data_IF_898129022549
#
_entry.id   IF_898129022549
#
_cell.length_a   1.000
_cell.length_b   1.000
_cell.length_c   1.000
_cell.angle_alpha   90.00
_cell.angle_beta   90.00
_cell.angle_gamma   90.00
#
_symmetry.space_group_name_H-M   'P 1'
#
loop_
_entity.id
_entity.type
_entity.pdbx_description
1 polymer ?
#
# COMPACT_ATOMS: atom_id res chain seq x y z
N UNK A 1 3.54 -26.44 -43.61
CA UNK A 1 3.42 -26.09 -42.08
C UNK A 1 2.23 -25.46 -42.26
N UNK A 2 0.62 -25.75 -41.95
CA UNK A 2 -0.08 -25.03 -42.12
C UNK A 2 -0.22 -24.20 -41.29
N UNK A 3 -1.21 -23.07 -41.59
CA UNK A 3 -1.02 -22.04 -40.44
C UNK A 3 -2.08 -22.14 -39.56
N UNK A 4 -1.24 -21.74 -38.26
CA UNK A 4 -2.08 -22.57 -37.05
C UNK A 4 -2.53 -21.27 -36.61
N UNK A 5 -4.44 -21.51 -37.41
CA UNK A 5 -5.65 -20.30 -36.76
C UNK A 5 -6.34 -21.51 -35.90
N UNK A 6 -6.66 -20.92 -34.99
CA UNK A 6 -7.97 -21.48 -34.73
C UNK A 6 -9.33 -21.33 -35.10
N UNK A 7 -10.44 -22.55 -35.08
CA UNK A 7 -11.73 -22.66 -35.68
C UNK A 7 -12.64 -21.26 -34.93
N UNK A 8 -13.39 -20.41 -35.85
CA UNK A 8 -14.22 -19.16 -34.96
C UNK A 8 -15.43 -20.52 -34.48
N UNK A 9 -15.41 -19.41 -33.38
CA UNK A 9 -16.37 -19.46 -32.41
C UNK A 9 -17.22 -18.00 -32.20
N UNK A 10 -18.71 -18.34 -31.77
CA UNK A 10 -19.25 -17.06 -31.14
C UNK A 10 -18.77 -16.77 -29.82
N UNK A 11 -18.83 -15.15 -29.72
CA UNK A 11 -18.98 -14.44 -28.43
C UNK A 11 -19.99 -14.29 -28.14
N UNK A 12 -20.73 -15.23 -27.01
CA UNK A 12 -22.11 -15.29 -26.57
C UNK A 12 -22.08 -14.21 -25.00
N UNK A 13 -21.08 -13.89 -24.38
CA UNK A 13 -21.44 -12.96 -23.85
C UNK A 13 -20.15 -11.99 -23.53
N UNK A 14 -19.57 -10.61 -23.09
CA UNK A 14 -18.85 -10.07 -22.44
C UNK A 14 -18.32 -8.97 -23.90
N UNK A 15 -17.15 -8.22 -23.80
CA UNK A 15 -16.91 -7.35 -24.77
C UNK A 15 -15.91 -7.69 -25.00
N UNK A 16 -15.39 -7.68 -26.28
CA UNK A 16 -13.74 -8.08 -26.55
C UNK A 16 -12.44 -7.29 -26.40
N UNK A 17 -11.68 -7.74 -25.15
CA UNK A 17 -10.68 -7.49 -25.26
C UNK A 17 -9.42 -7.03 -26.61
N UNK A 18 -9.46 -5.07 -25.89
CA UNK A 18 -8.52 -4.50 -27.05
C UNK A 18 -9.68 -4.04 -28.59
N UNK A 19 -10.69 -4.45 -28.29
CA UNK A 19 -12.16 -3.75 -28.74
C UNK A 19 -12.24 -2.08 -28.55
N UNK A 20 -12.02 -0.87 -29.63
CA UNK A 20 -12.51 -0.05 -29.39
C UNK A 20 -13.63 0.15 -28.83
N UNK A 21 -14.91 0.09 -28.79
CA UNK A 21 -15.88 0.07 -27.95
C UNK A 21 -15.94 -0.54 -27.13
N UNK A 22 -15.08 -1.63 -26.53
CA UNK A 22 -15.34 -1.91 -25.27
C UNK A 22 -14.88 -1.77 -24.24
N UNK A 23 -13.89 -0.37 -24.16
CA UNK A 23 -14.06 0.79 -23.05
C UNK A 23 -15.34 1.57 -22.96
N UNK A 24 -16.27 1.71 -23.89
CA UNK A 24 -17.36 2.86 -23.87
C UNK A 24 -18.30 1.82 -23.68
N UNK A 25 -18.79 0.65 -23.85
CA UNK A 25 -19.77 -0.22 -23.38
C UNK A 25 -19.61 -0.29 -22.07
N UNK A 26 -18.53 -1.14 -21.36
CA UNK A 26 -18.29 -0.67 -20.03
C UNK A 26 -18.68 0.01 -19.18
N UNK A 27 -18.40 1.57 -19.59
CA UNK A 27 -18.57 2.37 -18.52
C UNK A 27 -20.24 2.68 -18.92
N UNK A 28 -20.73 2.80 -19.78
CA UNK A 28 -22.20 2.44 -19.49
C UNK A 28 -22.73 1.95 -18.95
N UNK A 29 -22.36 0.11 -18.87
CA UNK A 29 -22.68 -0.73 -18.56
C UNK A 29 -22.12 -0.62 -16.89
N UNK A 30 -21.21 -0.26 -16.04
CA UNK A 30 -21.04 0.05 -14.41
C UNK A 30 -21.41 1.40 -13.97
N UNK A 31 -22.10 2.53 -14.90
CA UNK A 31 -23.16 3.90 -14.77
C UNK A 31 -23.92 3.41 -13.78
N UNK A 32 -24.64 2.64 -14.10
CA UNK A 32 -26.11 2.37 -13.56
C UNK A 32 -25.83 2.01 -12.05
N UNK A 33 -24.60 0.89 -11.79
CA UNK A 33 -24.18 0.64 -10.62
C UNK A 33 -23.85 2.34 -9.44
N UNK A 34 -22.94 3.01 -10.25
CA UNK A 34 -22.46 4.08 -9.30
C UNK A 34 -23.50 5.08 -9.21
N UNK A 35 -24.76 5.32 -10.31
CA UNK A 35 -25.73 6.57 -9.56
C UNK A 35 -26.71 5.35 -8.84
N UNK A 36 -26.57 3.84 -8.91
CA UNK A 36 -27.98 3.72 -7.60
C UNK A 36 -27.13 3.56 -6.26
N UNK A 37 -25.63 3.36 -6.03
CA UNK A 37 -24.72 4.11 -5.33
C UNK A 37 -24.93 5.38 -4.69
N UNK A 38 -25.03 6.49 -5.42
CA UNK A 38 -25.03 7.93 -5.12
C UNK A 38 -26.61 7.85 -4.82
N UNK A 39 -27.57 8.02 -5.35
CA UNK A 39 -28.84 7.34 -5.05
C UNK A 39 -29.28 7.25 -3.69
N UNK A 40 -28.75 6.35 -3.09
CA UNK A 40 -28.85 5.51 -1.87
C UNK A 40 -28.42 6.26 -0.61
N UNK A 41 -27.86 7.81 -1.51
CA UNK A 41 -27.05 8.56 -0.14
C UNK A 41 -26.52 7.98 1.16
N UNK A 42 -25.67 6.67 0.42
CA UNK A 42 -24.34 6.41 1.74
C UNK A 42 -23.19 6.13 0.70
N UNK A 43 -22.31 6.90 1.86
CA UNK A 43 -21.11 6.96 1.03
C UNK A 43 -20.62 8.14 1.73
N UNK A 44 -18.96 8.92 1.06
CA UNK A 44 -18.00 9.83 1.58
C UNK A 44 -18.52 11.09 0.27
N UNK A 45 -18.45 12.25 1.00
CA UNK A 45 -18.89 13.43 -0.27
C UNK A 45 -17.71 14.37 0.12
N UNK A 46 -17.30 14.73 -0.85
CA UNK A 46 -16.45 15.64 -1.09
C UNK A 46 -16.83 17.24 -1.19
N UNK A 47 -17.59 18.38 -0.32
CA UNK A 47 -18.47 18.75 -0.67
C UNK A 47 -19.93 18.28 -1.15
N UNK A 48 -20.94 18.73 -2.16
CA UNK A 48 -21.50 17.87 -2.31
C UNK A 48 -21.39 16.99 -3.67
N UNK A 49 -20.53 16.69 -4.22
CA UNK A 49 -19.75 15.87 -4.87
C UNK A 49 -19.72 14.38 -4.42
N UNK A 50 -20.70 13.40 -4.76
CA UNK A 50 -20.58 11.75 -4.11
C UNK A 50 -19.22 11.30 -4.63
N UNK A 51 -18.63 10.58 -3.44
CA UNK A 51 -17.21 10.35 -3.65
C UNK A 51 -17.08 9.25 -3.12
N UNK A 52 -18.04 8.34 -2.78
CA UNK A 52 -18.36 6.84 -2.04
C UNK A 52 -17.54 5.85 -3.04
N UNK A 53 -17.17 6.23 -4.27
CA UNK A 53 -17.43 4.98 -5.20
C UNK A 53 -16.41 5.26 -6.26
N UNK A 54 -15.09 5.71 -6.08
CA UNK A 54 -14.20 5.93 -6.90
C UNK A 54 -14.21 4.49 -7.72
N UNK A 55 -14.33 4.50 -9.20
CA UNK A 55 -13.59 3.44 -9.92
C UNK A 55 -13.02 3.91 -11.43
N UNK A 56 -11.95 2.92 -11.29
CA UNK A 56 -11.35 2.47 -12.66
C UNK A 56 -11.15 1.22 -13.00
N UNK A 57 -11.67 1.78 -14.38
CA UNK A 57 -12.07 -0.48 -15.02
C UNK A 57 -12.87 -0.88 -14.00
N UNK A 58 -12.85 -2.40 -14.22
CA UNK A 58 -13.19 -3.52 -12.72
C UNK A 58 -12.68 -3.12 -11.33
N UNK A 59 -11.88 -2.26 -11.41
CA UNK A 59 -11.66 -2.00 -10.01
C UNK A 59 -12.92 -0.76 -9.18
N UNK A 60 -13.44 -1.04 -7.91
CA UNK A 60 -14.24 -0.20 -7.79
C UNK A 60 -13.90 -0.01 -5.91
N UNK A 61 -13.61 0.96 -5.70
CA UNK A 61 -13.47 1.35 -3.86
C UNK A 61 -14.87 2.04 -3.47
N UNK A 62 -15.01 1.26 -2.50
CA UNK A 62 -16.34 1.90 -1.41
C UNK A 62 -16.07 2.89 -0.15
N UNK A 63 -16.39 3.91 0.12
CA UNK A 63 -15.72 4.63 1.37
C UNK A 63 -16.64 4.87 1.52
N UNK A 64 -16.73 4.75 3.08
CA UNK A 64 -18.23 5.13 3.88
C UNK A 64 -17.82 5.76 5.61
N UNK A 65 -18.61 6.36 6.26
CA UNK A 65 -17.93 6.90 7.47
C UNK A 65 -18.14 5.46 8.54
N UNK A 66 -19.40 4.91 8.41
CA UNK A 66 -20.03 3.50 9.13
C UNK A 66 -19.81 2.49 8.31
N UNK A 67 -19.46 1.21 9.47
CA UNK A 67 -19.46 0.41 9.03
C UNK A 67 -21.18 -0.40 8.42
N UNK A 68 -21.88 0.44 9.05
CA UNK A 68 -23.58 -0.71 8.41
C UNK A 68 -23.41 0.51 6.96
N UNK A 69 -23.34 1.76 6.64
CA UNK A 69 -22.95 2.19 5.38
C UNK A 69 -22.09 1.23 4.55
N UNK A 70 -21.07 0.35 5.29
CA UNK A 70 -20.23 0.13 4.32
C UNK A 70 -20.85 -1.11 3.84
N UNK A 71 -21.59 -1.75 4.41
CA UNK A 71 -22.16 -3.00 4.39
C UNK A 71 -23.16 -3.15 3.32
N UNK A 72 -23.97 -2.15 3.45
CA UNK A 72 -25.50 -2.23 2.65
C UNK A 72 -24.85 -1.49 1.12
N UNK A 73 -23.41 -0.42 0.81
CA UNK A 73 -22.91 -0.49 -0.34
C UNK A 73 -22.73 -1.35 -0.65
N UNK A 74 -21.84 -2.76 0.14
CA UNK A 74 -21.89 -4.37 -0.32
C UNK A 74 -22.45 -4.53 -1.04
N UNK A 75 -24.03 -4.74 -0.34
CA UNK A 75 -25.12 -5.17 -0.92
C UNK A 75 -25.45 -5.17 -2.16
N UNK A 76 -25.17 -3.12 -2.27
CA UNK A 76 -25.98 -3.08 -3.01
C UNK A 76 -24.99 -3.36 -4.25
N UNK A 77 -23.91 -3.34 -4.65
CA UNK A 77 -23.08 -3.72 -5.32
C UNK A 77 -23.17 -5.32 -5.71
N UNK A 78 -23.16 -6.06 -4.62
CA UNK A 78 -23.15 -7.63 -4.99
C UNK A 78 -25.04 -7.61 -5.73
N UNK A 79 -26.07 -7.03 -5.25
CA UNK A 79 -27.55 -7.33 -6.00
C UNK A 79 -26.89 -7.14 -7.36
N UNK A 80 -26.65 -5.63 -7.35
CA UNK A 80 -26.39 -5.63 -8.88
C UNK A 80 -25.78 -6.32 -9.55
N UNK A 81 -24.32 -6.68 -9.17
CA UNK A 81 -23.67 -7.60 -9.62
C UNK A 81 -24.70 -9.09 -10.68
N UNK A 82 -25.65 -9.85 -9.37
CA UNK A 82 -26.25 -10.59 -9.71
C UNK A 82 -27.01 -10.09 -11.00
N UNK A 83 -27.79 -9.46 -10.99
CA UNK A 83 -28.95 -8.96 -11.69
C UNK A 83 -28.15 -8.59 -13.01
N UNK A 84 -26.64 -8.17 -13.25
CA UNK A 84 -25.96 -8.23 -14.29
C UNK A 84 -24.90 -8.87 -15.02
N UNK A 85 -25.18 -10.24 -14.15
CA UNK A 85 -24.57 -11.37 -14.09
C UNK A 85 -23.22 -11.93 -14.23
N UNK A 86 -22.60 -10.72 -13.49
CA UNK A 86 -21.04 -10.79 -13.01
C UNK A 86 -20.91 -11.07 -11.68
N UNK A 87 -19.33 -11.38 -11.08
CA UNK A 87 -18.52 -11.67 -10.33
C UNK A 87 -17.93 -10.58 -9.52
N UNK A 88 -18.19 -10.34 -8.39
CA UNK A 88 -17.14 -9.65 -7.62
C UNK A 88 -16.34 -11.17 -7.19
N UNK A 89 -15.26 -10.66 -6.96
CA UNK A 89 -14.28 -11.76 -6.26
C UNK A 89 -14.02 -11.51 -4.87
N UNK A 90 -14.19 -12.63 -3.86
CA UNK A 90 -14.62 -12.20 -2.37
C UNK A 90 -13.20 -12.15 -2.06
N UNK A 91 -12.13 -12.75 -3.19
CA UNK A 91 -11.13 -13.22 -2.35
C UNK A 91 -9.75 -11.88 -2.63
N UNK A 92 -10.19 -11.38 -3.62
CA UNK A 92 -9.58 -10.16 -4.38
C UNK A 92 -9.99 -9.09 -3.63
N UNK A 93 -11.36 -8.83 -3.30
CA UNK A 93 -11.66 -7.94 -2.84
C UNK A 93 -11.21 -7.58 -1.23
N UNK A 94 -10.79 -6.81 -0.93
CA UNK A 94 -10.18 -6.43 0.64
C UNK A 94 -10.76 -4.87 1.22
N UNK A 95 -11.15 -5.29 2.55
CA UNK A 95 -11.46 -4.09 3.26
C UNK A 95 -10.39 -3.43 4.08
N UNK A 96 -10.40 -2.41 3.89
CA UNK A 96 -9.03 -1.94 4.99
C UNK A 96 -9.85 -0.43 6.09
N UNK A 97 -10.00 -0.92 7.32
CA UNK A 97 -11.01 -0.08 8.62
C UNK A 97 -9.20 0.94 8.84
N UNK A 98 -9.92 2.19 9.09
CA UNK A 98 -8.81 3.07 9.23
C UNK A 98 -9.18 4.15 10.70
N UNK A 99 -10.34 3.71 11.69
CA UNK A 99 -10.97 3.84 12.49
C UNK A 99 -10.33 3.25 13.77
N UNK A 100 -9.12 3.90 14.29
CA UNK A 100 -8.66 3.15 15.31
C UNK A 100 -7.65 4.17 16.51
N UNK A 101 -8.33 5.08 16.63
CA UNK A 101 -7.30 6.17 17.83
C UNK A 101 -8.08 6.06 19.29
N UNK A 102 -9.07 5.10 19.15
CA UNK A 102 -9.68 5.21 20.70
C UNK A 102 -9.24 4.03 21.33
N UNK A 103 -8.70 3.62 22.63
CA UNK A 103 -8.32 2.63 23.63
C UNK A 103 -9.33 1.68 23.52
N UNK A 104 -10.21 1.78 22.93
CA UNK A 104 -11.65 0.48 23.19
C UNK A 104 -11.61 -0.23 22.66
N UNK A 105 -11.38 -1.96 22.74
CA UNK A 105 -11.27 -3.25 22.51
C UNK A 105 -11.38 -3.13 20.78
N UNK A 106 -10.47 -3.31 19.90
CA UNK A 106 -10.85 -3.92 18.91
C UNK A 106 -11.24 -5.41 18.43
N UNK A 107 -12.59 -4.81 18.57
CA UNK A 107 -13.46 -5.74 17.15
C UNK A 107 -12.94 -5.33 16.47
N UNK A 108 -12.47 -6.22 15.47
CA UNK A 108 -12.59 -6.78 14.15
C UNK A 108 -13.46 -7.04 13.31
N UNK A 109 -14.30 -5.88 12.83
CA UNK A 109 -15.32 -5.72 11.79
C UNK A 109 -15.26 -6.62 10.91
N UNK A 110 -16.00 -7.59 10.06
CA UNK A 110 -16.24 -8.18 9.31
C UNK A 110 -16.98 -8.16 8.02
N UNK A 111 -16.73 -7.90 6.93
CA UNK A 111 -17.68 -7.25 6.25
C UNK A 111 -17.62 -8.51 5.22
N UNK A 112 -19.15 -8.73 5.20
CA UNK A 112 -19.76 -10.30 4.01
C UNK A 112 -20.15 -9.64 2.97
N UNK A 113 -19.29 -10.95 1.55
CA UNK A 113 -19.80 -10.28 0.48
C UNK A 113 -20.42 -11.84 0.39
N UNK A 114 -21.63 -12.33 -0.18
CA UNK A 114 -22.33 -13.54 0.24
C UNK A 114 -22.40 -14.15 1.48
N UNK A 115 -21.92 -15.29 1.72
CA UNK A 115 -21.81 -15.77 2.93
C UNK A 115 -19.83 -15.97 3.63
N UNK A 116 -19.03 -15.10 2.53
CA UNK A 116 -17.64 -14.89 3.11
C UNK A 116 -17.88 -13.86 3.70
N UNK A 117 -16.52 -13.92 4.26
CA UNK A 117 -15.68 -12.55 4.89
C UNK A 117 -14.56 -12.35 4.21
N UNK A 118 -14.85 -10.71 4.12
CA UNK A 118 -13.93 -10.45 3.34
C UNK A 118 -12.81 -10.09 3.77
N UNK A 119 -11.15 -10.95 3.44
CA UNK A 119 -10.31 -10.39 3.88
C UNK A 119 -9.95 -8.74 4.47
N UNK A 120 -9.51 -8.44 5.25
CA UNK A 120 -8.80 -7.04 5.62
C UNK A 120 -7.53 -7.31 5.56
N UNK A 121 -7.07 -6.18 4.64
CA UNK A 121 -5.90 -6.06 4.52
C UNK A 121 -5.03 -5.16 5.75
N UNK A 122 -3.86 -5.99 6.26
CA UNK A 122 -2.93 -5.55 6.65
C UNK A 122 -1.92 -5.70 5.80
N UNK A 123 -1.72 -4.59 4.76
CA UNK A 123 -0.97 -4.41 3.49
C UNK A 123 0.25 -3.64 3.92
N UNK A 124 1.50 -3.83 3.78
CA UNK A 124 2.53 -3.64 4.44
C UNK A 124 3.06 -2.26 3.48
N UNK A 125 1.77 -1.41 3.52
CA UNK A 125 1.86 0.15 3.08
C UNK A 125 3.28 0.68 3.16
N UNK A 126 3.47 0.61 4.97
CA UNK A 126 4.72 1.17 5.44
C UNK A 126 5.97 0.89 4.39
N UNK A 127 6.15 -0.27 3.72
CA UNK A 127 7.31 -1.01 3.12
C UNK A 127 7.32 0.25 1.73
N UNK A 128 6.42 0.50 0.99
CA UNK A 128 6.28 1.22 -0.03
C UNK A 128 6.72 2.71 0.60
N UNK A 129 6.07 3.09 1.60
CA UNK A 129 6.43 4.46 1.35
C UNK A 129 8.32 4.24 1.88
N UNK A 130 8.59 3.70 3.07
CA UNK A 130 10.18 3.48 3.35
C UNK A 130 11.20 3.38 1.97
N UNK A 131 10.55 2.61 1.00
CA UNK A 131 11.51 2.31 -0.06
C UNK A 131 11.38 2.96 -0.74
N UNK A 132 10.19 4.19 -1.04
CA UNK A 132 10.41 5.36 -2.17
C UNK A 132 10.99 6.83 -1.48
N UNK A 133 11.06 6.11 0.24
CA UNK A 133 11.61 7.42 0.40
C UNK A 133 10.52 8.79 0.88
N UNK A 134 8.95 8.29 0.67
CA UNK A 134 7.91 8.87 0.43
C UNK A 134 7.50 9.17 1.37
N UNK A 135 6.40 10.37 1.96
CA UNK A 135 5.56 10.96 2.62
C UNK A 135 4.26 9.83 2.56
N UNK A 136 3.33 9.55 3.62
CA UNK A 136 1.99 9.36 3.22
C UNK A 136 1.48 10.72 2.45
N UNK A 137 0.29 10.60 1.92
CA UNK A 137 -0.60 11.25 1.30
C UNK A 137 -1.00 12.71 2.63
N UNK A 138 -1.64 11.71 4.19
CA UNK A 138 -1.55 12.31 4.88
C UNK A 138 -0.59 13.42 5.81
N UNK A 139 0.54 12.92 5.50
CA UNK A 139 1.86 13.77 6.00
C UNK A 139 1.67 14.75 5.26
N UNK A 140 1.69 14.84 3.33
CA UNK A 140 1.57 15.69 2.66
C UNK A 140 0.62 17.01 2.91
N UNK A 141 -0.68 16.36 3.34
CA UNK A 141 -1.95 17.19 3.77
C UNK A 141 -1.33 18.04 4.71
N UNK A 142 -1.00 17.40 5.86
CA UNK A 142 -0.54 18.01 7.51
C UNK A 142 0.58 18.96 6.66
N UNK A 143 1.73 18.83 6.12
CA UNK A 143 2.31 19.62 5.37
C UNK A 143 1.70 21.17 4.99
N UNK A 144 0.78 20.62 4.19
CA UNK A 144 -0.08 21.92 3.64
C UNK A 144 -0.75 22.89 4.44
N UNK A 145 -1.55 21.92 5.76
CA UNK A 145 -2.25 22.87 6.86
C UNK A 145 -1.45 23.66 7.33
N UNK A 146 0.15 23.21 7.52
CA UNK A 146 1.34 23.85 8.20
C UNK A 146 1.31 25.14 7.73
N UNK A 147 1.59 25.28 6.31
CA UNK A 147 1.89 26.30 5.46
C UNK A 147 0.89 27.20 5.15
N UNK A 148 -0.24 26.90 5.01
CA UNK A 148 -1.48 27.77 5.21
C UNK A 148 -1.90 28.32 6.32
N UNK A 149 -1.39 27.61 7.94
CA UNK A 149 -1.43 28.34 8.99
C UNK A 149 0.04 29.18 9.16
N UNK A 150 1.06 29.21 8.68
CA UNK A 150 2.18 30.17 8.40
C UNK A 150 2.10 31.20 8.04
N UNK A 151 1.26 30.79 6.93
CA UNK A 151 1.10 31.83 5.65
C UNK A 151 -0.10 32.89 6.57
N UNK A 152 -1.03 32.59 6.96
CA UNK A 152 -2.14 33.48 7.54
C UNK A 152 -1.84 34.24 9.15
N UNK A 153 -0.97 33.44 9.59
CA UNK A 153 -0.24 34.45 11.02
C UNK A 153 0.78 35.41 10.68
N UNK A 154 1.72 34.97 9.30
CA UNK A 154 2.30 36.01 9.06
C UNK A 154 1.67 37.13 8.00
N UNK A 155 0.66 37.25 7.35
CA UNK A 155 -0.33 38.00 7.03
C UNK A 155 -0.79 38.90 7.62
N UNK A 156 -0.48 40.58 7.63
CA UNK A 156 -1.33 41.32 7.95
C UNK A 156 -3.18 41.67 8.32
N UNK A 157 -3.49 40.54 7.66
CA UNK A 157 -5.01 40.59 7.77
C UNK A 157 -5.52 39.68 9.40
N UNK A 158 -5.61 41.48 10.18
CA UNK A 158 -5.81 40.70 11.95
C UNK A 158 -7.08 40.41 12.00
N UNK A 159 -8.21 40.90 10.82
CA UNK A 159 -9.34 40.34 11.15
C UNK A 159 -9.62 38.80 10.98
N UNK A 160 -9.27 38.07 9.90
CA UNK A 160 -8.89 36.47 9.68
C UNK A 160 -8.25 36.13 11.29
N UNK A 161 -7.50 36.32 11.41
CA UNK A 161 -6.60 35.82 12.80
C UNK A 161 -7.82 35.44 13.91
N UNK A 162 -8.18 37.29 14.13
CA UNK A 162 -9.38 37.15 15.32
C UNK A 162 -10.65 36.03 15.24
N UNK A 163 -11.03 36.19 13.79
CA UNK A 163 -12.26 35.23 13.43
C UNK A 163 -11.54 34.15 13.74
N UNK A 164 -10.15 33.65 13.41
CA UNK A 164 -9.91 32.08 13.47
C UNK A 164 -10.33 31.71 15.22
N UNK A 165 -9.42 32.64 15.90
CA UNK A 165 -9.03 32.67 17.49
C UNK A 165 -10.55 32.43 18.38
N UNK A 166 -11.38 33.74 17.45
CA UNK A 166 -12.68 33.26 18.00
C UNK A 166 -13.50 31.65 18.01
N UNK A 167 -13.56 31.42 16.98
CA UNK A 167 -13.57 30.21 16.50
C UNK A 167 -13.03 28.85 17.11
N UNK A 168 -12.09 29.10 17.87
CA UNK A 168 -11.40 28.25 18.58
C UNK A 168 -11.81 27.84 19.97
N UNK A 169 -12.01 29.37 20.53
CA UNK A 169 -12.06 29.72 21.81
C UNK A 169 -13.67 29.21 22.35
N UNK A 170 -14.52 29.35 21.14
CA UNK A 170 -16.19 29.13 21.56
C UNK A 170 -16.10 27.60 21.23
N UNK A 171 -15.21 26.71 20.83
CA UNK A 171 -15.44 25.28 20.93
C UNK A 171 -16.73 24.84 20.30
N UNK A 172 -17.33 25.31 18.76
CA UNK A 172 -18.44 25.27 18.79
C UNK A 172 -18.47 24.04 17.77
N UNK A 173 -17.42 23.56 17.16
CA UNK A 173 -17.18 22.71 16.54
C UNK A 173 -15.70 21.66 16.56
N UNK A 174 -15.88 20.04 16.68
CA UNK A 174 -14.61 19.70 17.39
C UNK A 174 -13.80 19.88 15.49
N UNK A 175 -14.12 19.97 14.56
CA UNK A 175 -13.19 20.47 13.23
C UNK A 175 -13.13 21.51 12.88
N UNK A 176 -12.68 22.53 14.02
CA UNK A 176 -12.26 24.09 13.33
C UNK A 176 -10.78 24.27 12.42
N UNK A 177 -10.69 24.91 12.07
CA UNK A 177 -8.76 25.10 11.10
C UNK A 177 -7.89 25.27 12.44
N UNK A 178 -8.32 26.14 13.90
CA UNK A 178 -7.02 25.99 14.60
C UNK A 178 -7.33 24.86 15.50
N UNK A 179 -8.49 23.78 15.83
CA UNK A 179 -8.42 22.43 16.30
C UNK A 179 -7.29 21.82 15.72
N UNK A 180 -7.22 21.52 14.11
CA UNK A 180 -6.60 20.75 13.50
C UNK A 180 -5.70 20.79 13.49
N UNK A 181 -4.85 22.29 13.70
CA UNK A 181 -3.40 22.46 13.38
C UNK A 181 -3.16 22.35 14.83
N UNK A 182 -3.92 22.43 16.05
CA UNK A 182 -3.29 22.36 17.45
C UNK A 182 -3.12 21.12 17.71
N UNK A 183 -3.84 19.86 16.75
CA UNK A 183 -3.38 18.34 17.13
C UNK A 183 -2.46 18.36 16.30
N UNK A 184 -2.30 18.59 15.25
CA UNK A 184 -0.93 18.40 14.26
C UNK A 184 0.68 18.87 14.64
N UNK A 185 0.27 19.77 15.69
CA UNK A 185 1.44 20.48 16.16
C UNK A 185 1.95 19.61 17.63
N UNK A 186 0.79 19.10 18.53
CA UNK A 186 1.09 18.23 19.28
C UNK A 186 1.45 16.55 18.62
N UNK A 187 0.83 16.44 17.68
CA UNK A 187 1.08 14.95 16.82
C UNK A 187 2.64 15.13 16.79
N UNK A 188 3.46 16.09 16.39
CA UNK A 188 4.64 16.33 15.49
C UNK A 188 5.52 17.20 17.10
N UNK A 189 5.20 16.82 17.89
CA UNK A 189 5.57 17.74 19.32
C UNK A 189 6.48 18.89 18.90
N UNK A 190 5.81 19.88 17.84
CA UNK A 190 5.86 21.27 17.14
C UNK A 190 5.34 22.16 18.98
N UNK A 191 5.79 23.58 18.83
CA UNK A 191 5.28 24.84 19.79
C UNK A 191 3.56 24.37 19.23
N UNK A 192 2.69 24.42 20.25
CA UNK A 192 1.62 25.02 20.40
C UNK A 192 1.46 26.49 19.42
N UNK A 193 0.30 26.29 18.81
CA UNK A 193 0.44 27.50 17.98
C UNK A 193 -0.23 29.23 18.45
N UNK A 194 -0.79 29.16 19.79
CA UNK A 194 -0.92 29.82 21.04
C UNK A 194 0.11 30.29 21.38
N UNK A 195 1.64 30.07 21.36
CA UNK A 195 3.25 30.48 21.19
C UNK A 195 3.30 31.08 19.75
N UNK A 196 2.87 30.40 18.84
CA UNK A 196 3.74 30.72 17.61
C UNK A 196 2.92 32.04 16.73
N UNK A 197 1.99 32.50 17.80
CA UNK A 197 1.15 33.29 17.15
C UNK A 197 2.01 34.84 17.65
N UNK A 198 2.00 34.65 18.67
CA UNK A 198 2.96 35.80 19.34
C UNK A 198 4.52 35.60 18.95
N UNK A 199 5.19 34.46 18.87
CA UNK A 199 6.65 34.11 18.16
C UNK A 199 6.73 33.63 17.09
N UNK A 200 6.30 33.99 16.31
CA UNK A 200 6.75 33.23 14.72
C UNK A 200 7.91 33.70 13.94
N UNK A 201 8.70 31.88 14.21
CA UNK A 201 10.24 32.33 13.61
C UNK A 201 9.91 32.36 12.06
N UNK A 202 11.26 32.52 11.45
CA UNK A 202 11.52 32.98 10.22
C UNK A 202 11.37 32.05 9.56
N UNK A 203 10.25 31.81 8.21
CA UNK A 203 10.10 31.38 6.99
C UNK A 203 11.27 30.23 6.87
N UNK A 204 12.13 30.25 6.95
CA UNK A 204 12.81 28.91 6.57
C UNK A 204 13.32 28.68 7.60
N UNK A 205 13.53 28.65 9.15
CA UNK A 205 13.63 28.29 10.19
C UNK A 205 12.44 27.27 10.91
N UNK A 206 10.89 27.73 10.41
CA UNK A 206 9.85 27.39 10.47
C UNK A 206 9.85 26.01 9.61
N UNK A 207 10.21 26.15 8.25
CA UNK A 207 10.23 25.04 7.43
C UNK A 207 10.81 23.82 7.63
N UNK A 208 12.53 24.57 7.61
CA UNK A 208 12.76 23.26 8.50
C UNK A 208 12.20 22.47 9.39
N UNK A 209 12.32 23.19 10.60
CA UNK A 209 12.02 22.93 12.04
C UNK A 209 10.87 21.26 11.49
N UNK A 210 9.96 22.18 10.84
CA UNK A 210 8.76 21.23 11.02
C UNK A 210 8.75 20.31 10.13
N UNK A 211 9.37 20.50 8.93
CA UNK A 211 10.03 19.28 8.32
C UNK A 211 10.71 17.83 8.48
N UNK A 212 11.48 18.88 9.39
CA UNK A 212 12.57 17.19 10.29
C UNK A 212 11.10 16.64 11.53
N UNK A 213 10.48 17.81 11.72
CA UNK A 213 9.41 17.15 12.73
C UNK A 213 8.23 15.33 12.36
N UNK A 214 7.83 16.31 11.34
CA UNK A 214 6.85 15.43 10.25
C UNK A 214 7.79 14.40 9.83
N UNK A 215 8.82 14.66 9.14
CA UNK A 215 9.82 13.05 8.75
C UNK A 215 10.28 12.64 9.79
N UNK A 216 10.60 12.70 10.95
CA UNK A 216 10.64 11.79 12.11
C UNK A 216 9.84 11.11 12.64
N UNK A 217 8.67 11.66 12.60
CA UNK A 217 7.65 11.30 13.34
C UNK A 217 6.82 10.18 12.52
N UNK A 218 7.24 10.40 11.09
CA UNK A 218 6.56 9.10 10.14
C UNK A 218 7.41 8.04 9.26
N UNK A 219 8.97 8.67 10.12
CA UNK A 219 9.85 7.53 9.73
C UNK A 219 9.97 6.66 10.82
N UNK A 220 9.22 6.79 12.09
CA UNK A 220 9.58 6.29 13.33
C UNK A 220 8.78 5.43 13.21
N UNK A 221 6.84 5.99 12.77
CA UNK A 221 5.83 5.28 13.23
C UNK A 221 5.34 4.34 11.53
N UNK A 222 5.90 4.37 10.27
CA UNK A 222 6.62 3.54 9.45
C UNK A 222 7.25 2.31 9.31
N UNK A 223 8.66 2.73 10.47
CA UNK A 223 9.67 1.65 10.89
C UNK A 223 8.57 0.48 11.82
N UNK A 224 8.04 0.88 12.75
CA UNK A 224 7.08 0.55 13.67
C UNK A 224 6.01 -0.54 12.67
N UNK A 225 5.11 0.01 12.30
CA UNK A 225 4.60 -0.74 11.22
C UNK A 225 5.13 -1.60 10.69
N UNK A 226 6.36 -1.38 9.87
CA UNK A 226 6.76 -2.66 9.00
C UNK A 226 7.55 -3.64 9.44
N UNK A 227 8.22 -2.88 11.03
CA UNK A 227 8.69 -4.00 11.60
C UNK A 227 7.79 -4.52 12.42
N UNK A 228 6.53 -4.87 12.23
CA UNK A 228 5.35 -5.48 13.03
C UNK A 228 4.79 -6.65 11.94
N UNK A 229 5.56 -6.54 10.59
CA UNK A 229 5.08 -7.56 9.39
C UNK A 229 5.93 -8.34 9.17
N UNK A 230 5.87 -10.06 9.51
CA UNK A 230 6.88 -10.87 9.17
C UNK A 230 7.29 -10.88 7.80
N UNK A 231 6.28 -10.58 6.85
CA UNK A 231 6.81 -10.82 5.46
C UNK A 231 7.96 -9.66 4.91
N UNK A 232 7.99 -8.73 6.10
CA UNK A 232 9.22 -7.68 5.61
C UNK A 232 10.21 -8.03 6.36
N UNK A 233 10.63 -9.17 6.86
CA UNK A 233 12.03 -9.43 7.41
C UNK A 233 13.33 -9.62 6.74
N UNK A 234 13.23 -9.43 5.47
CA UNK A 234 14.39 -9.17 4.67
C UNK A 234 14.45 -7.50 4.43
N UNK A 235 13.10 -6.84 4.56
CA UNK A 235 13.90 -5.54 4.15
C UNK A 235 14.25 -5.02 5.66
N UNK A 236 15.56 -4.59 5.32
CA UNK A 236 16.57 -3.68 6.74
C UNK A 236 16.31 -2.64 6.54
N UNK A 237 14.81 -2.64 7.48
CA UNK A 237 13.75 -1.40 7.82
C UNK A 237 14.39 -0.19 8.60
N UNK A 238 15.52 -0.47 9.46
CA UNK A 238 16.19 0.65 10.38
C UNK A 238 17.21 1.35 9.35
N UNK A 239 17.51 0.72 8.16
CA UNK A 239 18.37 1.86 6.90
C UNK A 239 17.82 2.25 6.23
N UNK A 240 16.16 2.66 6.65
CA UNK A 240 15.30 3.37 5.75
C UNK A 240 15.48 4.94 5.98
N UNK A 241 15.17 5.92 5.43
CA UNK A 241 14.21 7.12 5.60
C UNK A 241 13.44 7.82 5.16
N UNK A 242 12.61 8.53 4.93
CA UNK A 242 11.81 9.64 4.63
C UNK A 242 12.84 10.80 4.38
N UNK A 243 12.53 11.43 2.40
CA UNK A 243 13.61 11.89 2.14
C UNK A 243 14.50 11.11 1.42
N UNK A 244 14.80 10.08 1.59
CA UNK A 244 16.16 9.05 0.83
C UNK A 244 15.53 7.58 0.40
N UNK A 245 14.88 8.15 -1.09
CA UNK A 245 15.14 6.34 -1.64
C UNK A 245 15.87 5.51 -1.46
N UNK A 246 15.44 4.43 -1.42
CA UNK A 246 15.88 3.15 -1.01
C UNK A 246 16.75 3.02 -2.61
N UNK A 247 18.39 2.20 -2.23
CA UNK A 247 19.01 2.29 -3.35
C UNK A 247 18.80 1.09 -4.47
N UNK A 248 17.66 0.62 -4.26
CA UNK A 248 17.25 -0.22 -5.44
C UNK A 248 16.79 0.85 -6.24
N UNK A 249 16.44 2.22 -6.21
CA UNK A 249 16.30 2.87 -7.31
C UNK A 249 16.94 3.73 -7.75
N UNK A 250 18.58 4.03 -6.74
CA UNK A 250 19.64 5.19 -7.41
C UNK A 250 19.90 4.81 -8.48
N UNK A 251 19.62 3.60 -9.72
CA UNK A 251 20.55 3.29 -11.09
C UNK A 251 19.03 2.99 -11.78
N UNK A 252 18.13 3.60 -12.15
CA UNK A 252 17.38 3.82 -13.48
C UNK A 252 18.04 4.65 -14.15
N UNK A 253 18.91 4.09 -15.33
CA UNK A 253 18.31 4.30 -16.71
C UNK A 253 17.25 4.54 -17.47
N UNK A 254 16.67 5.17 -17.99
CA UNK A 254 14.76 5.22 -18.85
C UNK A 254 15.04 3.94 -19.23
N UNK A 255 15.52 2.55 -19.02
CA UNK A 255 15.52 1.43 -19.63
C UNK A 255 14.25 0.58 -18.42
N UNK A 256 13.29 -0.22 -19.32
CA UNK A 256 12.50 -1.16 -18.85
C UNK A 256 13.34 -2.59 -18.31
N UNK A 257 14.35 -2.55 -18.65
CA UNK A 257 14.77 -3.67 -18.31
C UNK A 257 15.29 -3.54 -16.81
N UNK A 258 16.03 -2.58 -16.61
CA UNK A 258 16.48 -2.18 -14.83
C UNK A 258 15.02 -1.77 -14.28
N UNK A 259 14.45 -1.27 -15.27
CA UNK A 259 12.72 -0.87 -14.09
C UNK A 259 12.20 -2.33 -13.46
N UNK A 260 12.23 -3.32 -14.50
CA UNK A 260 11.87 -5.02 -14.22
C UNK A 260 12.84 -5.38 -12.60
N UNK A 261 14.45 -4.97 -13.17
CA UNK A 261 15.25 -5.29 -11.49
C UNK A 261 14.62 -4.62 -11.04
N UNK A 262 14.53 -3.56 -10.31
CA UNK A 262 14.24 -3.14 -9.41
C UNK A 262 12.60 -3.68 -8.84
N UNK A 263 12.22 -3.65 -9.71
CA UNK A 263 10.41 -4.36 -8.94
C UNK A 263 10.34 -5.44 -8.53
N UNK A 264 11.86 -6.26 -9.43
CA UNK A 264 11.87 -7.56 -8.84
C UNK A 264 12.03 -7.71 -7.33
N UNK A 265 13.56 -6.59 -7.17
CA UNK A 265 14.45 -6.73 -5.74
C UNK A 265 13.72 -6.34 -4.86
N UNK A 266 12.50 -5.13 -4.77
CA UNK A 266 11.52 -4.44 -4.18
C UNK A 266 10.50 -5.75 -3.76
N UNK A 267 10.06 -6.63 -4.70
CA UNK A 267 9.08 -7.42 -4.68
C UNK A 267 9.96 -8.53 -3.50
N UNK A 268 11.39 -8.81 -3.68
CA UNK A 268 11.96 -10.07 -3.15
C UNK A 268 12.66 -9.56 -1.25
N UNK A 269 12.31 -7.60 -1.38
CA UNK A 269 12.68 -7.40 0.18
C UNK A 269 11.17 -7.50 0.88
N UNK A 270 10.22 -7.21 -0.25
CA UNK A 270 8.74 -6.64 1.07
C UNK A 270 8.26 -8.43 0.69
N UNK A 271 8.74 -9.60 0.35
CA UNK A 271 8.10 -10.63 0.41
C UNK A 271 7.09 -10.86 -0.47
N UNK A 272 6.74 -10.06 -1.50
CA UNK A 272 5.19 -9.88 -2.56
C UNK A 272 6.17 -10.75 -3.64
N UNK A 273 7.47 -11.30 -4.09
CA UNK A 273 7.78 -12.19 -4.86
C UNK A 273 7.01 -13.57 -4.69
N UNK A 274 6.63 -13.81 -5.96
CA UNK A 274 5.75 -15.03 -5.99
C UNK A 274 6.65 -16.40 -6.91
N UNK A 275 7.43 -17.24 -5.64
CA UNK A 275 7.87 -17.96 -6.01
C UNK A 275 7.22 -19.60 -6.14
N UNK A 276 7.36 -20.50 -7.08
CA UNK A 276 6.20 -21.75 -7.01
C UNK A 276 6.06 -21.97 -6.11
N UNK A 277 6.89 -22.32 -5.07
CA UNK A 277 6.18 -22.77 -3.56
C UNK A 277 4.47 -22.01 -2.96
N UNK A 278 4.89 -20.60 -3.26
CA UNK A 278 3.99 -20.23 -2.98
C UNK A 278 2.68 -20.17 -4.35
N UNK A 279 3.22 -20.20 -5.62
CA UNK A 279 1.87 -20.76 -6.41
C UNK A 279 1.61 -21.55 -6.39
N UNK A 280 1.73 -22.80 -6.40
CA UNK A 280 1.27 -23.72 -6.03
C UNK A 280 0.54 -24.23 -4.54
N UNK A 281 0.80 -23.56 -3.44
CA UNK A 281 -0.04 -23.12 -2.28
C UNK A 281 -1.19 -22.49 -2.42
N UNK A 282 -1.37 -21.22 -3.25
CA UNK A 282 -2.30 -20.53 -3.62
C UNK A 282 -3.17 -20.89 -4.75
N UNK A 283 -2.78 -21.47 -5.64
CA UNK A 283 -3.44 -22.46 -6.79
C UNK A 283 -4.77 -23.02 -5.84
N UNK A 284 -5.58 -23.06 -7.49
CA UNK A 284 -6.84 -24.41 -7.01
C UNK A 284 -6.62 -25.44 -7.81
N UNK A 285 -5.47 -25.25 -8.75
CA UNK A 285 -4.60 -26.35 -9.36
C UNK A 285 -3.38 -26.69 -8.85
N UNK A 286 -3.56 -28.07 -8.70
CA UNK A 286 -2.10 -29.11 -8.45
C UNK A 286 -0.80 -28.64 -9.31
N UNK A 287 -0.60 -27.07 -8.82
CA UNK A 287 0.92 -27.14 -9.53
C UNK A 287 2.32 -27.73 -8.91
N UNK A 288 3.22 -27.78 -9.34
CA UNK A 288 4.98 -28.49 -9.38
C UNK A 288 5.21 -26.92 -8.99
N UNK A 289 5.61 -27.77 -7.49
CA UNK A 289 6.22 -26.42 -6.37
C UNK A 289 7.66 -26.05 -6.92
N UNK A 290 8.10 -27.18 -7.39
CA UNK A 290 9.54 -27.27 -7.98
C UNK A 290 10.47 -26.04 -8.49
N UNK A 291 11.51 -25.75 -8.46
CA UNK A 291 12.22 -24.55 -8.96
C UNK A 291 12.35 -24.66 -10.64
N UNK A 292 11.95 -23.78 -10.98
CA UNK A 292 11.92 -23.92 -13.00
C UNK A 292 13.50 -23.58 -13.54
N UNK A 293 14.14 -23.48 -12.63
CA UNK A 293 15.70 -23.20 -12.90
C UNK A 293 16.47 -24.20 -12.95
N UNK A 294 16.48 -25.05 -11.29
CA UNK A 294 17.22 -26.27 -11.15
C UNK A 294 16.58 -27.74 -11.40
N UNK A 295 15.12 -27.89 -11.53
CA UNK A 295 14.10 -29.01 -11.07
C UNK A 295 14.56 -29.46 -10.03
N UNK A 296 15.25 -29.37 -8.79
CA UNK A 296 15.55 -30.51 -7.93
C UNK A 296 15.05 -30.30 -6.49
N UNK A 297 14.44 -28.86 -5.59
CA UNK A 297 13.81 -28.94 -4.51
C UNK A 297 13.20 -27.49 -5.12
N UNK A 298 11.67 -27.55 -4.26
CA UNK A 298 10.17 -25.89 -3.91
C UNK A 298 11.12 -24.94 -3.90
N UNK A 299 10.90 -24.74 -4.94
CA UNK A 299 11.27 -23.03 -5.51
C UNK A 299 10.58 -22.14 -3.65
N UNK A 300 11.65 -21.90 -3.18
CA UNK A 300 11.63 -20.57 -2.28
C UNK A 300 12.64 -19.79 -1.92
N UNK A 301 12.54 -18.46 -1.56
CA UNK A 301 13.09 -17.37 -1.64
C UNK A 301 14.85 -18.12 -0.95
N UNK A 302 14.85 -18.88 -0.38
CA UNK A 302 16.20 -19.41 0.13
C UNK A 302 16.74 -20.48 -0.49
N UNK A 303 15.97 -21.05 -1.11
CA UNK A 303 16.69 -21.82 -2.27
C UNK A 303 16.72 -20.77 -3.70
N UNK A 304 16.31 -19.90 -3.97
CA UNK A 304 16.14 -18.70 -4.89
C UNK A 304 18.01 -18.01 -4.46
N UNK A 305 18.06 -17.55 -3.38
CA UNK A 305 19.14 -17.00 -3.19
C UNK A 305 20.14 -17.71 -2.65
N UNK A 306 20.06 -19.01 -2.18
CA UNK A 306 21.65 -19.73 -1.10
C UNK A 306 21.68 -21.45 -1.83
N UNK A 307 20.59 -21.74 -2.39
CA UNK A 307 20.55 -23.22 -2.66
C UNK A 307 20.95 -23.62 -4.01
N UNK A 308 19.99 -22.76 -4.69
CA UNK A 308 19.96 -23.08 -6.50
C UNK A 308 21.38 -23.23 -7.29
N UNK A 309 21.52 -24.31 -7.62
CA UNK A 309 23.26 -24.95 -8.49
C UNK A 309 23.32 -23.84 -9.35
N UNK A 310 21.95 -23.77 -10.24
CA UNK A 310 22.60 -23.18 -11.14
C UNK A 310 22.51 -21.53 -11.13
N UNK A 311 22.40 -21.30 -9.80
CA UNK A 311 22.80 -19.46 -9.90
C UNK A 311 23.87 -19.72 -8.68
N UNK A 312 24.64 -20.86 -8.76
CA UNK A 312 25.68 -20.74 -7.81
C UNK A 312 27.04 -19.66 -8.91
N UNK A 313 26.83 -19.84 -10.43
CA UNK A 313 27.60 -19.11 -10.54
C UNK A 313 27.82 -17.20 -10.45
N UNK A 314 26.33 -17.17 -10.32
CA UNK A 314 26.21 -15.39 -10.17
C UNK A 314 26.51 -15.03 -8.76
N UNK A 315 25.75 -16.09 -8.24
CA UNK A 315 26.17 -15.88 -6.20
C UNK A 315 27.08 -15.74 -5.83
N UNK A 316 28.41 -16.36 -6.43
CA UNK A 316 29.82 -17.13 -5.75
C UNK A 316 30.24 -15.39 -5.43
N UNK A 317 30.76 -14.66 -5.96
CA UNK A 317 31.25 -13.12 -5.22
C UNK A 317 30.57 -12.61 -4.19
N UNK A 318 28.81 -13.07 -4.13
CA UNK A 318 28.43 -12.59 -3.31
C UNK A 318 27.77 -13.52 -1.84
N UNK A 319 28.09 -14.78 -2.31
CA UNK A 319 27.33 -15.85 -1.42
C UNK A 319 27.62 -15.64 -0.06
N UNK A 320 28.79 -15.27 0.42
CA UNK A 320 29.51 -15.46 1.62
C UNK A 320 28.21 -14.03 2.50
N UNK A 321 28.36 -13.03 1.98
CA UNK A 321 27.45 -11.75 2.69
C UNK A 321 26.18 -12.69 2.68
N UNK A 322 25.74 -13.16 1.34
CA UNK A 322 24.17 -13.64 1.62
C UNK A 322 24.04 -14.43 2.46
N UNK A 323 24.92 -15.24 2.56
CA UNK A 323 25.00 -16.44 3.68
C UNK A 323 24.43 -16.09 4.97
N UNK A 324 25.66 -14.95 5.65
CA UNK A 324 25.74 -14.08 6.73
C UNK A 324 24.45 -13.57 7.30
N UNK A 325 24.04 -12.76 6.49
CA UNK A 325 22.08 -11.94 6.60
C UNK A 325 21.25 -12.76 6.48
N UNK A 326 21.38 -13.84 5.46
CA UNK A 326 20.09 -14.88 5.41
C UNK A 326 20.34 -15.46 7.25
N UNK A 327 21.35 -16.33 7.87
CA UNK A 327 21.28 -16.82 8.76
C UNK A 327 20.72 -16.34 9.67
N UNK A 328 21.13 -14.59 10.06
CA UNK A 328 20.87 -13.59 11.30
C UNK A 328 19.81 -13.40 11.01
N UNK A 329 18.76 -12.93 9.58
CA UNK A 329 17.22 -12.65 9.91
C UNK A 329 16.49 -14.21 9.63
N UNK A 330 16.80 -15.48 9.99
CA UNK A 330 15.79 -16.24 9.97
C UNK A 330 16.14 -17.14 10.98
N UNK A 331 17.29 -16.69 12.08
CA UNK A 331 17.35 -17.69 13.20
C UNK A 331 18.01 -19.18 13.00
N UNK A 332 18.08 -19.41 12.20
CA UNK A 332 18.95 -20.76 11.80
C UNK A 332 20.23 -20.85 12.66
N UNK A 333 20.01 -21.48 14.29
CA UNK A 333 21.23 -21.34 14.74
C UNK A 333 22.50 -22.16 13.72
N UNK A 334 23.90 -22.66 13.93
CA UNK A 334 24.97 -23.30 12.90
C UNK A 334 24.77 -25.00 13.27
N UNK A 335 23.40 -25.15 13.14
CA UNK A 335 23.79 -26.72 13.31
C UNK A 335 22.87 -27.74 12.03
N UNK A 336 23.16 -27.18 10.71
CA UNK A 336 22.84 -27.97 9.54
C UNK A 336 24.07 -28.79 8.76
N UNK A 337 24.17 -29.96 8.77
CA UNK A 337 25.87 -30.45 7.92
C UNK A 337 25.65 -29.55 7.15
N UNK A 338 27.25 -29.20 6.78
CA UNK A 338 27.87 -28.62 5.80
C UNK A 338 27.40 -30.00 4.27
N UNK A 339 26.72 -29.95 3.72
CA UNK A 339 26.85 -30.64 2.68
C UNK A 339 28.35 -30.27 1.65
N UNK A 340 29.78 -30.34 2.59
CA UNK A 340 30.94 -30.25 1.55
C UNK A 340 30.91 -31.73 0.33
N UNK A 341 29.86 -31.76 -0.69
CA UNK A 341 30.24 -32.64 -1.57
C UNK A 341 31.44 -31.87 -2.11
N UNK A 342 32.87 -32.09 -1.77
CA UNK A 342 33.80 -32.07 -3.10
C UNK A 342 33.26 -32.98 -4.24
N UNK A 343 33.05 -32.23 -5.29
CA UNK A 343 33.12 -33.00 -6.69
C UNK A 343 34.52 -33.11 -6.95
N UNK A 344 34.62 -34.27 -6.66
CA UNK A 344 36.08 -34.80 -7.45
C UNK A 344 35.60 -35.57 -8.46
N UNK A 345 35.85 -35.44 -9.26
CA UNK A 345 35.82 -35.91 -10.46
C UNK A 345 36.56 -37.11 -10.77
N UNK A 346 36.33 -38.37 -11.18
CA UNK A 346 36.62 -39.67 -11.49
C UNK A 346 36.80 -39.52 -13.56
N UNK A 347 38.04 -39.37 -13.91
CA UNK A 347 38.44 -39.75 -14.89
C UNK A 347 37.70 -40.61 -15.86
#
# INVERSE_FOLDING_TARGET
MENGFSNSFPVRQGVRQGGILSTHLYKLYINDLLTELEENGMGQYIGTNFTGCPTCADDIILLSSTEEEMQSMLDTSKRYSDKHRYKIHPTKSVTINKYSNSKTTKSEVQFKLDDKNMPSANQAISAVYLLLGALPIEAEIHKRVRSLFYSIFSSNNENLKKALERQYVLQTHELTFLNRVADLLYMYNLPPWTYLKDQLPSKLSWKCKAREAINNYWKVNLQRDANSKTTLKFLCIPNLDIGKPHTIWNSLPPNIGELRKATIKARLCTGTYIFQSQKARFSNINLDATCPICQLEEEDIIHFLTRCPVLEGIRRESLSVIKRITISKIGLETGIPILTTELVLPN
#
